data_IF_938994322946
#
_entry.id   IF_938994322946
#
_cell.length_a   1.000
_cell.length_b   1.000
_cell.length_c   1.000
_cell.angle_alpha   90.00
_cell.angle_beta   90.00
_cell.angle_gamma   90.00
#
_symmetry.space_group_name_H-M   'P 1'
#
loop_
_entity.id
_entity.type
_entity.pdbx_description
1 polymer ?
#
# COMPACT_ATOMS: atom_id res chain seq x y z
N UNK A 1 -15.03 -2.66 -0.58
CA UNK A 1 -14.25 -4.20 -0.73
C UNK A 1 -15.01 -5.20 -1.15
N UNK A 2 -14.73 -5.74 -2.00
CA UNK A 2 -15.36 -6.67 -2.99
C UNK A 2 -14.94 -8.58 -1.75
N UNK A 3 -15.84 -9.64 -1.81
CA UNK A 3 -15.66 -10.82 -1.41
C UNK A 3 -14.27 -11.24 -1.78
N UNK A 4 -13.69 -10.79 -2.93
CA UNK A 4 -12.17 -11.34 -3.41
C UNK A 4 -11.26 -10.89 -2.80
N UNK A 5 -11.20 -9.05 -2.60
CA UNK A 5 -10.22 -8.48 -1.89
C UNK A 5 -10.42 -9.09 -0.41
N UNK A 6 -11.35 -9.06 -0.14
CA UNK A 6 -11.27 -9.47 1.92
C UNK A 6 -10.53 -10.56 1.85
N UNK A 7 -10.54 -11.78 1.17
CA UNK A 7 -10.21 -13.35 1.12
C UNK A 7 -8.58 -12.66 0.45
N UNK A 8 -8.27 -11.85 -0.45
CA UNK A 8 -7.04 -11.53 -0.62
C UNK A 8 -6.14 -10.72 0.45
N UNK A 9 -7.03 -9.99 1.10
CA UNK A 9 -6.27 -9.67 2.75
C UNK A 9 -5.75 -9.70 3.25
N UNK A 10 -7.27 -11.37 3.85
CA UNK A 10 -7.01 -12.29 4.57
C UNK A 10 -5.62 -13.37 4.23
N UNK A 11 -5.44 -13.91 3.17
CA UNK A 11 -4.47 -14.61 2.79
C UNK A 11 -2.97 -13.98 2.98
N UNK A 12 -2.64 -12.57 2.28
CA UNK A 12 -1.80 -11.38 2.17
C UNK A 12 -0.91 -11.37 3.85
N UNK A 13 -2.02 -11.26 4.99
CA UNK A 13 -1.81 -11.03 6.16
C UNK A 13 -1.41 -12.41 6.84
N UNK A 14 -2.30 -13.68 6.61
CA UNK A 14 -1.95 -14.50 6.89
C UNK A 14 -0.63 -15.43 6.64
N UNK A 15 0.04 -14.98 5.33
CA UNK A 15 1.02 -15.55 4.63
C UNK A 15 2.74 -15.08 5.54
N UNK A 16 2.50 -13.95 5.82
CA UNK A 16 3.21 -13.06 6.59
C UNK A 16 3.72 -13.53 8.35
N UNK A 17 2.57 -14.27 8.40
CA UNK A 17 2.70 -14.99 9.79
C UNK A 17 3.14 -16.31 9.87
N UNK A 18 3.39 -17.07 8.42
CA UNK A 18 4.12 -17.72 8.52
C UNK A 18 5.37 -18.02 8.80
N UNK A 19 6.04 -19.79 9.37
CA UNK A 19 7.08 -19.64 10.06
C UNK A 19 8.12 -19.85 8.77
N UNK A 20 9.02 -19.17 8.52
CA UNK A 20 9.86 -19.59 7.72
C UNK A 20 10.70 -20.39 6.77
N UNK A 21 10.42 -21.65 7.84
CA UNK A 21 10.58 -23.28 6.66
C UNK A 21 9.43 -23.42 5.70
N UNK A 22 7.80 -22.70 5.92
CA UNK A 22 6.70 -23.29 5.71
C UNK A 22 7.18 -21.89 4.19
N UNK A 23 7.19 -20.96 4.25
CA UNK A 23 7.40 -19.95 3.09
C UNK A 23 8.56 -20.34 2.21
N UNK A 24 9.90 -20.74 2.41
CA UNK A 24 10.30 -21.54 1.78
C UNK A 24 9.85 -22.97 0.91
N UNK A 25 9.24 -23.64 1.59
CA UNK A 25 8.49 -24.89 1.14
C UNK A 25 7.77 -24.45 0.02
N UNK A 26 7.28 -23.40 -0.12
CA UNK A 26 5.78 -22.79 -0.79
C UNK A 26 6.37 -21.49 -1.87
N UNK A 27 6.98 -20.62 -1.61
CA UNK A 27 8.02 -19.91 -2.43
C UNK A 27 9.34 -20.22 -2.93
N UNK A 28 9.89 -21.11 -2.26
CA UNK A 28 11.37 -21.35 -2.90
C UNK A 28 12.02 -20.96 -2.20
N UNK A 29 13.34 -20.85 -2.16
CA UNK A 29 15.33 -20.01 -1.64
C UNK A 29 14.59 -18.56 -2.13
N UNK A 30 14.99 -17.38 -1.87
CA UNK A 30 15.06 -16.42 -2.25
C UNK A 30 16.32 -15.49 -3.00
N UNK A 31 15.81 -15.09 -4.28
CA UNK A 31 17.02 -14.97 -5.06
C UNK A 31 18.01 -14.55 -4.39
N UNK A 32 19.49 -14.68 -5.04
CA UNK A 32 20.67 -13.89 -4.47
C UNK A 32 20.99 -13.62 -5.48
N UNK A 33 21.41 -12.10 -6.23
CA UNK A 33 21.94 -11.51 -6.92
C UNK A 33 23.07 -10.36 -6.89
N UNK A 34 24.26 -10.46 -7.23
CA UNK A 34 25.47 -9.98 -7.13
C UNK A 34 25.52 -9.69 -5.50
N UNK A 35 25.93 -10.92 -4.44
CA UNK A 35 26.33 -11.16 -3.12
C UNK A 35 25.04 -11.13 -2.46
N UNK A 36 23.53 -10.49 -3.02
CA UNK A 36 22.53 -9.51 -2.26
C UNK A 36 21.64 -11.14 -2.28
N UNK A 37 21.32 -11.29 -0.65
CA UNK A 37 19.90 -12.24 -1.00
C UNK A 37 18.51 -11.26 -0.65
N UNK A 38 17.52 -11.59 -1.35
CA UNK A 38 16.33 -10.75 -0.81
C UNK A 38 15.46 -11.48 -0.18
N UNK A 39 15.21 -10.74 1.13
CA UNK A 39 14.33 -10.80 2.46
C UNK A 39 13.19 -11.81 2.04
N UNK A 40 12.75 -13.43 2.83
CA UNK A 40 12.50 -14.21 2.79
C UNK A 40 10.90 -13.55 2.28
N UNK A 41 9.88 -12.59 2.86
CA UNK A 41 9.06 -12.18 3.42
C UNK A 41 8.69 -11.57 1.83
N UNK A 42 9.83 -10.61 1.70
CA UNK A 42 9.55 -9.98 0.40
C UNK A 42 9.56 -11.08 -1.19
N UNK A 43 10.07 -12.22 -1.27
CA UNK A 43 10.20 -13.10 -2.24
C UNK A 43 8.91 -13.34 -1.92
N UNK A 44 8.29 -13.88 -1.26
CA UNK A 44 6.80 -14.77 -1.20
C UNK A 44 6.02 -13.91 -1.30
N UNK A 45 5.89 -12.85 -1.19
CA UNK A 45 5.00 -11.80 -2.09
C UNK A 45 4.96 -11.58 -3.26
N UNK A 46 6.42 -11.13 -3.76
CA UNK A 46 6.47 -10.99 -4.96
C UNK A 46 6.39 -12.14 -6.11
N UNK A 47 6.70 -13.39 -5.61
CA UNK A 47 6.66 -14.79 -5.63
C UNK A 47 4.63 -15.24 -5.90
N UNK A 48 3.95 -14.01 -4.63
CA UNK A 48 2.40 -14.26 -4.84
C UNK A 48 2.30 -13.40 -6.32
N UNK A 49 2.49 -12.35 -6.38
CA UNK A 49 2.05 -11.05 -6.93
C UNK A 49 2.43 -11.89 -8.35
N UNK A 50 3.49 -12.35 -8.52
CA UNK A 50 3.76 -13.17 -10.43
C UNK A 50 3.15 -13.90 -10.63
N UNK A 51 2.65 -14.95 -9.66
CA UNK A 51 1.44 -15.87 -10.33
C UNK A 51 -0.08 -15.16 -9.85
N UNK A 52 -0.31 -14.48 -9.33
CA UNK A 52 -1.54 -13.67 -9.46
C UNK A 52 -1.43 -13.21 -10.99
N UNK A 53 -0.53 -12.09 -11.39
CA UNK A 53 -0.61 -11.71 -12.60
C UNK A 53 -0.43 -12.56 -14.22
N UNK A 54 0.40 -13.90 -13.71
CA UNK A 54 0.54 -14.60 -14.40
C UNK A 54 -1.35 -15.58 -15.14
N UNK A 55 -1.44 -15.47 -13.99
CA UNK A 55 -2.88 -15.88 -14.67
C UNK A 55 -4.32 -14.87 -14.62
N UNK A 56 -3.86 -13.34 -15.00
CA UNK A 56 -4.75 -12.14 -15.50
C UNK A 56 -3.60 -12.31 -17.31
N UNK A 57 -5.34 -12.82 -17.89
CA UNK A 57 -5.55 -12.65 -19.35
C UNK A 57 -5.66 -11.06 -20.06
N UNK A 58 -5.84 -10.07 -18.79
CA UNK A 58 -5.78 -8.76 -19.52
C UNK A 58 -4.34 -8.12 -19.44
N UNK A 59 -4.56 -7.52 -21.20
CA UNK A 59 -2.64 -7.24 -21.67
C UNK A 59 -3.35 -5.68 -21.94
N UNK A 60 -4.37 -5.27 -21.36
CA UNK A 60 -4.49 -3.64 -21.89
C UNK A 60 -3.81 -2.96 -20.22
N UNK A 61 -3.45 -1.83 -20.94
CA UNK A 61 -2.59 -0.67 -19.80
C UNK A 61 -2.99 0.13 -19.70
N UNK A 62 -4.10 0.45 -19.16
CA UNK A 62 -4.59 2.44 -19.43
C UNK A 62 -4.05 2.88 -17.95
N UNK A 63 -3.98 4.16 -18.26
CA UNK A 63 -3.48 4.64 -16.57
C UNK A 63 -4.39 4.70 -15.91
N UNK A 64 -6.05 4.69 -16.22
CA UNK A 64 -7.29 4.95 -14.97
C UNK A 64 -7.24 2.87 -14.36
N UNK A 65 -6.44 2.15 -15.33
CA UNK A 65 -6.45 0.71 -14.70
C UNK A 65 -5.51 0.25 -13.87
N UNK A 66 -4.27 1.02 -14.14
CA UNK A 66 -3.31 1.29 -13.14
C UNK A 66 -2.99 1.93 -12.09
N UNK A 67 -3.87 2.89 -12.24
CA UNK A 67 -5.05 3.83 -10.61
C UNK A 67 -5.93 2.72 -9.68
N UNK A 68 -6.63 2.29 -10.97
CA UNK A 68 -7.77 1.22 -9.44
C UNK A 68 -6.99 0.04 -9.39
N UNK A 69 -5.63 -0.38 -9.91
CA UNK A 69 -5.12 -1.44 -9.29
C UNK A 69 -4.10 -1.19 -8.54
N UNK A 70 -3.91 0.25 -8.16
CA UNK A 70 -2.73 0.60 -7.13
C UNK A 70 -3.72 1.07 -6.23
N UNK A 71 -4.95 1.61 -6.09
CA UNK A 71 -5.98 1.49 -4.57
C UNK A 71 -6.29 0.52 -4.42
N UNK A 72 -6.67 -0.78 -4.98
CA UNK A 72 -7.00 -2.03 -5.04
C UNK A 72 -5.77 -2.75 -3.93
N UNK A 73 -4.67 -2.49 -4.29
CA UNK A 73 -3.58 -3.30 -3.61
C UNK A 73 -3.06 -2.25 -2.57
N UNK A 74 -3.57 -1.24 -2.37
CA UNK A 74 -3.08 -0.26 -1.41
C UNK A 74 -4.62 -0.58 -0.16
N UNK A 75 -5.51 -0.96 -0.31
CA UNK A 75 -6.91 -1.24 0.52
C UNK A 75 -6.43 -2.77 1.03
N UNK A 76 -5.77 -3.87 0.52
CA UNK A 76 -5.31 -5.02 0.85
C UNK A 76 -4.14 -4.95 1.67
N UNK A 77 -3.41 -3.83 1.29
CA UNK A 77 -1.85 -3.76 2.33
C UNK A 77 -2.31 -2.95 3.20
N UNK A 78 -3.20 -1.63 3.12
CA UNK A 78 -3.65 -1.03 4.21
C UNK A 78 -4.04 -1.90 5.92
N UNK A 79 -3.44 -1.33 6.83
CA UNK A 79 -3.46 -1.09 8.39
C UNK A 79 -4.81 -0.70 8.58
N UNK A 80 -5.07 -0.79 10.37
CA UNK A 80 -6.32 0.20 10.74
C UNK A 80 -5.70 1.15 10.90
N UNK A 81 -6.48 2.66 10.56
CA UNK A 81 -5.89 3.76 11.37
C UNK A 81 -5.45 4.43 12.82
N UNK A 82 -4.43 5.02 13.09
CA UNK A 82 -4.33 4.79 14.78
C UNK A 82 -5.13 5.77 15.53
N UNK A 83 -5.79 5.22 16.19
CA UNK A 83 -6.99 5.55 16.89
C UNK A 83 -7.35 6.58 17.87
N UNK A 84 -6.14 7.01 17.83
CA UNK A 84 -5.82 8.35 19.07
C UNK A 84 -5.21 9.66 17.99
N UNK A 85 -5.56 9.72 16.58
CA UNK A 85 -4.82 10.43 15.50
C UNK A 85 -6.28 11.00 14.96
N UNK A 86 -6.59 12.65 15.15
CA UNK A 86 -7.47 13.00 14.76
C UNK A 86 -7.21 13.41 13.16
N UNK A 87 -8.44 13.02 12.79
CA UNK A 87 -8.25 13.27 10.92
C UNK A 87 -8.99 14.14 10.66
N UNK A 88 -8.87 15.13 10.10
CA UNK A 88 -9.36 16.39 9.07
C UNK A 88 -9.10 16.46 7.98
N UNK A 89 -10.33 16.38 6.59
CA UNK A 89 -9.94 16.64 5.54
C UNK A 89 -10.17 18.18 5.01
N UNK A 90 -9.55 19.02 4.50
CA UNK A 90 -9.27 19.94 4.08
C UNK A 90 -9.24 20.39 2.56
N UNK A 91 -9.50 21.61 2.30
CA UNK A 91 -9.28 22.70 0.86
C UNK A 91 -8.58 23.59 1.18
N UNK A 92 -7.30 23.82 0.24
CA UNK A 92 -6.54 24.84 0.17
C UNK A 92 -7.04 25.61 -1.53
N UNK A 93 -6.55 27.41 -1.34
CA UNK A 93 -6.31 27.33 -2.34
C UNK A 93 -5.54 27.16 -3.29
N UNK A 94 -4.82 26.61 -4.67
CA UNK A 94 -3.48 26.41 -5.15
C UNK A 94 -3.95 27.21 -6.88
N UNK A 95 -3.08 27.23 -7.20
CA UNK A 95 -2.97 27.18 -8.56
C UNK A 95 -3.15 27.31 -9.79
N UNK A 96 -4.10 26.33 -9.81
CA UNK A 96 -4.78 25.57 -10.79
C UNK A 96 -6.62 25.60 -10.25
N UNK A 97 -6.85 25.59 -8.79
CA UNK A 97 -7.90 25.55 -8.55
C UNK A 97 -7.81 24.86 -6.90
N UNK A 98 -8.57 24.35 -5.74
CA UNK A 98 -8.40 24.08 -4.83
C UNK A 98 -7.73 22.54 -4.67
N UNK A 99 -6.85 22.33 -4.21
CA UNK A 99 -6.29 21.57 -3.38
C UNK A 99 -6.56 20.66 -2.54
N UNK A 100 -7.15 19.26 -2.32
CA UNK A 100 -7.22 18.76 -0.81
C UNK A 100 -6.36 18.07 -0.59
N UNK A 101 -6.96 18.41 1.07
CA UNK A 101 -5.35 18.12 2.12
C UNK A 101 -6.15 17.17 3.17
N UNK A 102 -5.18 16.39 4.10
CA UNK A 102 -5.91 16.18 5.04
C UNK A 102 -4.96 16.21 6.21
N UNK A 103 -5.34 16.30 7.14
CA UNK A 103 -4.85 16.74 8.51
C UNK A 103 -4.66 15.73 9.37
N UNK A 104 -3.20 15.78 10.59
CA UNK A 104 -3.26 14.50 10.90
C UNK A 104 -2.77 14.92 12.46
N UNK A 105 -3.91 15.01 13.32
CA UNK A 105 -3.22 15.62 14.34
C UNK A 105 -3.04 14.59 15.73
N UNK A 106 -2.23 13.93 16.14
CA UNK A 106 -1.74 12.67 17.39
C UNK A 106 -1.94 13.72 18.56
N UNK A 107 -2.25 13.14 19.79
CA UNK A 107 -2.77 13.83 20.94
C UNK A 107 -2.53 14.63 21.99
N UNK A 108 -0.73 14.84 21.36
CA UNK A 108 -0.02 15.52 22.30
C UNK A 108 0.33 16.89 21.26
N UNK A 109 -0.32 17.16 20.47
CA UNK A 109 -0.19 18.48 19.26
C UNK A 109 -1.27 19.44 20.25
N UNK A 110 -0.65 20.90 21.13
CA UNK A 110 -0.39 21.64 21.68
C UNK A 110 -0.05 23.12 21.48
N UNK A 111 -0.57 23.79 21.14
CA UNK A 111 -0.03 25.36 20.57
C UNK A 111 -0.23 25.30 18.89
N UNK A 112 1.20 25.54 18.47
CA UNK A 112 1.68 25.67 17.27
C UNK A 112 3.07 24.49 16.78
N UNK A 113 2.30 23.18 16.85
CA UNK A 113 3.47 22.18 16.34
C UNK A 113 4.10 22.79 15.33
N UNK A 114 5.40 22.26 15.17
CA UNK A 114 6.02 21.89 13.95
C UNK A 114 5.35 20.62 13.09
N UNK A 115 5.29 21.05 11.93
CA UNK A 115 4.35 20.29 11.09
C UNK A 115 5.22 19.70 10.23
N UNK A 116 4.73 18.27 9.20
CA UNK A 116 5.27 17.94 8.17
C UNK A 116 4.76 18.09 6.74
N UNK A 117 5.29 18.17 6.10
CA UNK A 117 4.47 18.24 4.62
C UNK A 117 4.84 17.49 3.81
N UNK A 118 3.62 15.91 3.88
CA UNK A 118 3.73 14.81 3.28
C UNK A 118 2.89 14.95 1.93
N UNK A 119 4.26 14.61 0.57
CA UNK A 119 3.39 14.26 -0.69
C UNK A 119 3.31 12.75 -1.01
N UNK A 120 2.11 12.37 -1.29
CA UNK A 120 2.10 10.75 -1.53
C UNK A 120 3.00 10.66 -3.09
N UNK A 121 3.45 9.59 -3.19
CA UNK A 121 4.10 8.41 -3.75
C UNK A 121 3.80 8.34 -5.00
N UNK A 122 3.77 8.01 -5.98
CA UNK A 122 2.99 7.13 -7.18
C UNK A 122 3.82 7.54 -8.66
N UNK A 123 4.91 8.33 -8.63
CA UNK A 123 5.44 9.03 -10.16
C UNK A 123 4.30 9.97 -10.70
N UNK A 124 3.33 10.33 -9.84
CA UNK A 124 2.42 11.71 -10.59
C UNK A 124 1.09 10.84 -11.36
N UNK A 125 1.14 9.93 -10.99
CA UNK A 125 -0.01 9.15 -11.91
C UNK A 125 -0.93 8.12 -10.64
N UNK A 126 -0.54 8.18 -10.08
CA UNK A 126 -1.16 6.52 -8.93
C UNK A 126 -1.01 7.30 -7.31
N UNK A 127 -2.35 6.88 -6.78
CA UNK A 127 -2.03 6.94 -5.29
C UNK A 127 -2.86 8.42 -4.78
N UNK A 128 -2.93 8.34 -3.85
CA UNK A 128 -3.28 9.72 -3.07
C UNK A 128 -4.10 9.84 -1.40
N UNK A 129 -4.90 10.63 -0.85
CA UNK A 129 -4.71 10.63 0.35
C UNK A 129 -5.30 9.48 1.02
N UNK A 130 -5.95 8.33 0.06
CA UNK A 130 -6.82 7.57 0.30
C UNK A 130 -6.03 6.16 0.90
N UNK A 131 -4.49 6.24 -0.33
CA UNK A 131 -3.65 5.12 -0.60
C UNK A 131 -2.56 5.41 0.68
N UNK A 132 -2.68 6.24 1.33
CA UNK A 132 -1.31 6.62 2.06
C UNK A 132 -1.82 7.02 3.21
N UNK A 133 -3.16 7.04 3.91
CA UNK A 133 -3.70 6.74 5.33
C UNK A 133 -3.44 6.17 6.28
N UNK A 134 -2.88 4.72 5.40
CA UNK A 134 -2.98 3.91 6.48
C UNK A 134 -2.00 2.33 5.48
N UNK A 135 -1.60 2.59 4.79
CA UNK A 135 -0.07 2.03 4.04
C UNK A 135 0.64 1.98 4.69
#
# INVERSE_FOLDING_TARGET
MSVQERIGKALARGQRRLPKAVLRRRHGEPPTIDGHTLDLQIHAYASLVQAARARSADSDVTPQKIRDGFDTMAEIASGAPFAEVSVHDRTIPGPAGNIPIRLYHPPRTSGRPDAIVWFHQGGGVIGGLETDHTL
#
